data_IF_865798392071
#
_entry.id   IF_865798392071
#
_cell.length_a   1.000
_cell.length_b   1.000
_cell.length_c   1.000
_cell.angle_alpha   90.00
_cell.angle_beta   90.00
_cell.angle_gamma   90.00
#
_symmetry.space_group_name_H-M   'P 1'
#
loop_
_entity.id
_entity.type
_entity.pdbx_description
1 polymer ?
#
# COMPACT_ATOMS: atom_id res chain seq x y z
N UNK A 1 15.98 7.45 16.26
CA UNK A 1 15.64 7.28 15.49
C UNK A 1 14.36 7.97 14.89
N UNK A 2 14.27 9.40 14.61
CA UNK A 2 13.19 10.25 14.14
C UNK A 2 12.25 9.30 13.02
N UNK A 3 10.93 8.88 13.90
CA UNK A 3 9.67 8.67 12.87
C UNK A 3 9.61 9.41 12.07
N UNK A 4 9.52 10.01 10.57
CA UNK A 4 9.06 11.64 9.90
C UNK A 4 7.81 10.91 9.58
N UNK A 5 6.75 11.31 10.65
CA UNK A 5 5.47 11.04 10.57
C UNK A 5 5.04 11.74 9.56
N UNK A 6 4.78 11.11 8.27
CA UNK A 6 4.15 11.55 6.78
C UNK A 6 2.82 12.55 7.39
N UNK A 7 2.63 13.76 6.89
CA UNK A 7 1.88 14.40 7.61
C UNK A 7 0.48 14.24 7.27
N UNK A 8 -0.13 13.92 7.93
CA UNK A 8 -1.65 13.69 7.76
C UNK A 8 -2.47 14.58 7.03
N UNK A 9 -3.06 14.89 6.00
CA UNK A 9 -4.00 15.64 5.06
C UNK A 9 -5.40 15.55 5.19
N UNK A 10 -6.25 16.29 5.09
CA UNK A 10 -7.61 15.89 4.68
C UNK A 10 -7.83 14.61 3.67
N UNK A 11 -8.73 14.14 3.76
CA UNK A 11 -9.67 13.38 3.15
C UNK A 11 -10.33 13.93 1.59
N UNK A 12 -9.84 13.77 0.32
CA UNK A 12 -9.57 14.19 -0.71
C UNK A 12 -11.44 13.83 -1.74
N UNK A 13 -12.28 13.41 -0.61
CA UNK A 13 -13.66 12.96 -0.89
C UNK A 13 -14.45 14.58 -0.68
N UNK A 14 -15.08 14.74 -1.22
CA UNK A 14 -15.96 16.01 -0.60
C UNK A 14 -16.99 16.00 0.95
N UNK A 15 -17.11 16.77 1.61
CA UNK A 15 -17.75 16.67 2.93
C UNK A 15 -17.15 15.65 3.65
N UNK A 16 -16.01 15.16 3.33
CA UNK A 16 -15.08 14.15 4.64
C UNK A 16 -14.37 14.95 5.24
N UNK A 17 -14.42 14.99 6.72
CA UNK A 17 -13.42 15.89 7.59
C UNK A 17 -12.22 14.89 8.00
N UNK A 18 -12.44 13.51 7.79
CA UNK A 18 -11.42 12.96 8.11
C UNK A 18 -9.64 12.88 7.34
N UNK A 19 -9.17 13.11 8.95
CA UNK A 19 -7.38 13.14 8.21
C UNK A 19 -7.21 11.90 7.52
N UNK A 20 -6.43 11.59 6.65
CA UNK A 20 -5.55 10.52 5.93
C UNK A 20 -4.20 10.85 5.69
N UNK A 21 -3.23 9.72 5.68
CA UNK A 21 -1.97 9.60 5.28
C UNK A 21 -1.33 8.83 4.20
N UNK A 22 -2.88 8.29 3.45
CA UNK A 22 -2.69 7.48 2.32
C UNK A 22 -1.90 8.39 1.15
N UNK A 23 -1.22 7.77 0.59
CA UNK A 23 -0.51 8.12 -0.81
C UNK A 23 -1.70 8.77 -2.04
N UNK A 24 -2.92 7.93 -1.98
CA UNK A 24 -3.85 8.48 -2.29
C UNK A 24 -5.05 9.55 -2.22
N UNK A 25 -4.53 9.72 -1.05
CA UNK A 25 -5.62 11.28 -0.30
C UNK A 25 -6.89 11.02 0.20
N UNK A 26 -6.96 9.62 0.27
CA UNK A 26 -8.52 9.16 0.75
C UNK A 26 -8.27 8.51 2.19
N UNK A 27 -9.08 8.47 3.20
CA UNK A 27 -9.44 7.93 4.14
C UNK A 27 -9.95 5.97 4.43
N UNK A 28 -10.17 5.69 5.13
CA UNK A 28 -10.21 4.57 5.13
C UNK A 28 -11.41 4.03 4.27
N UNK A 29 -12.21 4.56 4.62
CA UNK A 29 -13.74 4.17 4.21
C UNK A 29 -13.28 4.88 2.77
N UNK A 30 -12.74 5.79 2.36
CA UNK A 30 -13.05 6.64 0.74
C UNK A 30 -12.27 5.67 0.28
N UNK A 31 -11.38 5.08 0.99
CA UNK A 31 -10.14 4.11 -0.17
C UNK A 31 -10.98 2.90 -1.20
N UNK A 32 -10.25 2.99 -2.24
CA UNK A 32 -10.54 2.15 -3.38
C UNK A 32 -10.60 0.45 -2.78
N UNK A 33 -11.54 -0.24 -3.35
CA UNK A 33 -11.78 -1.70 -1.85
C UNK A 33 -10.68 -2.45 -3.01
N UNK A 34 -10.47 -2.08 -4.37
CA UNK A 34 -9.76 -3.22 -4.75
C UNK A 34 -8.20 -2.82 -4.57
N UNK A 35 -7.94 -1.92 -3.81
CA UNK A 35 -6.33 -1.92 -2.96
C UNK A 35 -5.86 -2.53 -2.19
N UNK A 36 -4.86 -3.16 -2.23
CA UNK A 36 -4.53 -4.13 -0.86
C UNK A 36 -3.73 -3.34 -0.18
N UNK A 37 -3.56 -3.32 1.21
CA UNK A 37 -3.46 -3.16 2.47
C UNK A 37 -1.63 -3.86 2.56
N UNK A 38 -0.45 -3.17 1.75
CA UNK A 38 1.09 -3.51 1.58
C UNK A 38 1.79 -2.72 3.25
N UNK A 39 2.13 -3.84 3.78
CA UNK A 39 2.48 -3.28 5.47
C UNK A 39 4.02 -4.05 5.77
N UNK A 40 4.99 -3.19 6.19
CA UNK A 40 6.39 -3.77 6.76
C UNK A 40 6.01 -4.42 7.98
N UNK A 41 6.66 -5.61 7.87
CA UNK A 41 6.41 -6.82 9.32
C UNK A 41 8.01 -6.98 9.72
N UNK A 42 8.33 -7.01 10.83
CA UNK A 42 9.45 -7.06 11.61
C UNK A 42 10.28 -8.47 11.16
N UNK A 43 11.72 -8.51 11.06
CA UNK A 43 12.31 -9.62 10.57
C UNK A 43 12.54 -9.45 8.70
N UNK A 44 12.03 -7.92 8.05
CA UNK A 44 12.24 -8.22 6.37
C UNK A 44 11.33 -8.33 5.89
N UNK A 45 9.74 -8.92 6.67
CA UNK A 45 8.79 -9.58 5.96
C UNK A 45 7.79 -8.63 5.12
N UNK A 46 6.76 -8.96 4.27
CA UNK A 46 6.03 -8.21 3.85
C UNK A 46 4.60 -8.31 4.07
N UNK A 47 3.45 -7.82 4.86
CA UNK A 47 2.44 -8.39 4.92
C UNK A 47 1.80 -7.31 3.63
N UNK A 48 0.83 -8.57 3.03
CA UNK A 48 -0.29 -8.18 1.89
C UNK A 48 -1.88 -8.80 2.42
N UNK A 49 -2.33 -7.97 2.12
CA UNK A 49 -3.75 -7.79 3.02
C UNK A 49 -4.31 -8.92 4.48
N UNK A 50 -3.08 -8.96 5.11
CA UNK A 50 -2.86 -9.42 6.58
C UNK A 50 -1.88 -11.06 6.53
N UNK A 51 -1.81 -11.51 4.97
CA UNK A 51 -0.94 -12.45 4.93
C UNK A 51 0.65 -12.01 4.75
N UNK A 52 1.42 -12.48 5.52
CA UNK A 52 3.10 -12.57 5.75
C UNK A 52 3.66 -13.28 4.66
N UNK A 53 4.63 -12.38 3.70
CA UNK A 53 5.32 -13.25 3.05
C UNK A 53 6.71 -12.75 3.25
N UNK A 54 7.54 -13.68 3.42
CA UNK A 54 9.32 -13.96 3.63
C UNK A 54 9.66 -12.85 2.49
N UNK A 55 10.95 -12.66 2.68
CA UNK A 55 11.39 -11.35 1.52
C UNK A 55 11.68 -12.11 0.27
N UNK A 56 12.01 -13.72 0.19
CA UNK A 56 12.18 -14.38 -1.21
C UNK A 56 10.91 -14.55 -1.64
N UNK A 57 9.81 -14.58 -1.32
CA UNK A 57 8.67 -14.94 -1.82
C UNK A 57 7.69 -13.05 -2.01
N UNK A 58 8.20 -12.17 -1.30
CA UNK A 58 7.70 -10.96 -1.75
C UNK A 58 8.89 -10.71 -3.39
N UNK A 59 9.71 -11.03 -3.18
CA UNK A 59 10.75 -10.77 -4.18
C UNK A 59 10.28 -11.74 -5.42
N UNK A 60 9.59 -12.63 -5.79
CA UNK A 60 9.56 -14.08 -6.75
C UNK A 60 7.73 -13.10 -6.87
N UNK A 61 6.97 -12.59 -6.14
CA UNK A 61 5.76 -11.68 -6.51
C UNK A 61 6.66 -10.55 -7.28
N UNK A 62 6.82 -9.85 -6.79
CA UNK A 62 7.48 -8.30 -7.59
C UNK A 62 7.67 -8.51 -9.04
N UNK A 63 8.66 -9.49 -9.09
CA UNK A 63 9.08 -9.86 -10.32
C UNK A 63 7.86 -10.55 -11.00
N UNK A 64 7.06 -11.58 -11.05
CA UNK A 64 5.39 -11.64 -11.51
C UNK A 64 5.08 -10.25 -11.89
N UNK A 65 4.56 -9.66 -11.16
CA UNK A 65 3.32 -8.67 -11.42
C UNK A 65 4.60 -7.77 -12.15
N UNK A 66 6.21 -7.37 -12.32
CA UNK A 66 7.14 -7.19 -13.19
C UNK A 66 6.53 -7.57 -14.85
N UNK A 67 6.80 -8.40 -14.88
CA UNK A 67 6.69 -9.43 -16.01
C UNK A 67 5.30 -9.13 -16.75
N UNK A 68 4.27 -9.40 -15.11
CA UNK A 68 3.11 -8.81 -15.75
C UNK A 68 2.58 -8.04 -16.83
N UNK A 69 3.00 -6.57 -15.88
CA UNK A 69 2.93 -5.19 -16.69
C UNK A 69 3.65 -4.93 -17.63
N UNK A 70 4.53 -5.92 -17.72
CA UNK A 70 5.59 -5.53 -18.97
C UNK A 70 4.97 -6.27 -20.45
N UNK A 71 3.99 -7.13 -20.01
CA UNK A 71 3.03 -7.93 -21.09
C UNK A 71 1.95 -6.90 -21.95
N UNK A 72 1.58 -6.02 -21.04
CA UNK A 72 0.28 -5.35 -21.12
C UNK A 72 0.45 -4.47 -21.88
N UNK A 73 1.76 -4.35 -22.11
CA UNK A 73 1.86 -2.87 -23.17
C UNK A 73 1.61 -3.03 -24.73
N UNK A 74 1.30 -4.20 -24.93
CA UNK A 74 0.97 -4.07 -26.34
C UNK A 74 -0.51 -3.77 -27.24
#
# INVERSE_FOLDING_TARGET
MSATSRPARSCAVDDCTRLTRSAAGRCADHRPQNVPTVTRVTGGMIAIDGRCHTPAEALELANRLADALATTED
#
